data_IF_235203673288
#
_entry.id   IF_235203673288
#
_cell.length_a   1.000
_cell.length_b   1.000
_cell.length_c   1.000
_cell.angle_alpha   90.00
_cell.angle_beta   90.00
_cell.angle_gamma   90.00
#
_symmetry.space_group_name_H-M   'P 1'
#
loop_
_entity.id
_entity.type
_entity.pdbx_description
1 polymer ?
#
# COMPACT_ATOMS: atom_id res chain seq x y z
N UNK A 1 -19.75 -31.30 41.34
CA UNK A 1 -18.73 -32.77 41.85
C UNK A 1 -17.66 -32.67 40.42
N UNK A 2 -17.89 -32.53 39.24
CA UNK A 2 -17.03 -32.31 38.22
C UNK A 2 -15.82 -31.55 38.25
N UNK A 3 -15.95 -30.02 38.80
CA UNK A 3 -15.43 -29.10 38.67
C UNK A 3 -13.94 -29.40 39.84
N UNK A 4 -14.55 -30.10 41.33
CA UNK A 4 -13.97 -30.39 42.19
C UNK A 4 -12.57 -31.47 42.35
N UNK A 5 -12.92 -32.48 41.22
CA UNK A 5 -12.68 -33.55 40.81
C UNK A 5 -11.32 -33.00 39.44
N UNK A 6 -11.62 -32.30 39.07
CA UNK A 6 -10.79 -31.57 37.95
C UNK A 6 -9.47 -30.49 38.89
N UNK A 7 -9.80 -29.93 39.55
CA UNK A 7 -8.92 -29.21 40.79
C UNK A 7 -8.20 -30.39 41.27
N UNK A 8 -8.61 -31.49 41.82
CA UNK A 8 -7.36 -32.42 42.76
C UNK A 8 -6.95 -33.40 41.32
N UNK A 9 -6.97 -33.45 40.31
CA UNK A 9 -5.88 -34.09 38.99
C UNK A 9 -5.00 -33.28 38.96
N UNK A 10 -5.59 -31.80 38.54
CA UNK A 10 -4.16 -30.78 38.60
C UNK A 10 -3.33 -30.68 39.41
N UNK A 11 -3.77 -30.63 40.77
CA UNK A 11 -2.98 -30.36 42.12
C UNK A 11 -1.55 -31.82 42.12
N UNK A 12 -2.34 -33.02 41.88
CA UNK A 12 -1.80 -34.20 41.75
C UNK A 12 -0.26 -34.13 40.33
N UNK A 13 -1.14 -33.31 39.41
CA UNK A 13 -0.24 -33.12 38.00
C UNK A 13 0.88 -32.13 38.60
N UNK A 14 0.75 -31.10 39.22
CA UNK A 14 1.37 -30.23 39.65
C UNK A 14 2.58 -30.48 40.76
N UNK A 15 2.24 -31.97 41.47
CA UNK A 15 3.04 -32.60 42.49
C UNK A 15 4.10 -33.17 41.88
N UNK A 16 3.50 -34.45 40.76
CA UNK A 16 4.42 -34.76 39.87
C UNK A 16 5.40 -34.02 39.23
N UNK A 17 5.43 -32.95 38.50
CA UNK A 17 5.93 -31.96 37.81
C UNK A 17 7.18 -31.30 39.00
N UNK A 18 7.04 -30.87 39.94
CA UNK A 18 7.58 -31.01 41.04
C UNK A 18 8.63 -31.89 41.12
N UNK A 19 8.16 -33.11 41.51
CA UNK A 19 9.27 -34.09 41.71
C UNK A 19 10.16 -34.48 40.66
N UNK A 20 9.93 -34.05 39.27
CA UNK A 20 10.95 -34.23 38.33
C UNK A 20 11.14 -32.94 37.80
N UNK A 21 11.21 -32.18 38.31
CA UNK A 21 11.18 -30.68 37.61
C UNK A 21 12.62 -30.39 37.75
N UNK A 22 13.53 -30.05 36.38
CA UNK A 22 14.05 -29.01 36.07
C UNK A 22 14.11 -27.41 35.48
N UNK A 23 15.00 -26.83 36.05
CA UNK A 23 14.60 -25.51 35.80
C UNK A 23 15.79 -25.50 34.12
N UNK A 24 14.87 -24.75 33.12
CA UNK A 24 14.86 -24.70 31.58
C UNK A 24 15.89 -23.34 31.49
N UNK A 25 16.86 -23.24 30.68
CA UNK A 25 18.14 -22.41 30.37
C UNK A 25 16.98 -21.43 29.95
N UNK A 26 16.30 -21.39 29.42
CA UNK A 26 15.15 -20.00 28.54
C UNK A 26 13.72 -20.54 29.35
N UNK A 27 12.63 -19.64 29.76
CA UNK A 27 11.65 -19.75 30.16
C UNK A 27 10.60 -19.35 28.85
N UNK A 28 8.86 -20.08 29.02
CA UNK A 28 8.39 -19.99 28.15
C UNK A 28 7.73 -18.95 28.17
N UNK A 29 7.33 -18.23 26.65
CA UNK A 29 6.80 -16.81 26.62
C UNK A 29 5.81 -16.39 27.48
N UNK A 30 5.17 -17.39 28.28
CA UNK A 30 3.99 -16.61 29.15
C UNK A 30 4.73 -16.89 30.66
N UNK A 31 5.66 -17.39 31.30
CA UNK A 31 6.62 -16.91 32.13
C UNK A 31 7.33 -16.20 32.31
N UNK A 32 8.09 -15.69 30.87
CA UNK A 32 9.01 -14.40 30.47
C UNK A 32 8.20 -13.49 30.69
N UNK A 33 7.07 -13.23 29.90
CA UNK A 33 6.43 -11.75 30.26
C UNK A 33 5.79 -11.40 31.47
N UNK A 34 5.39 -12.74 32.47
CA UNK A 34 5.26 -12.44 33.99
C UNK A 34 6.32 -12.76 34.99
N UNK A 35 7.20 -12.59 34.44
CA UNK A 35 8.57 -12.69 35.69
C UNK A 35 8.64 -14.03 36.19
N UNK A 36 7.83 -14.85 36.15
CA UNK A 36 7.48 -16.00 37.12
C UNK A 36 9.04 -18.28 36.65
N UNK A 37 8.97 -18.38 37.43
CA UNK A 37 10.16 -19.17 37.09
C UNK A 37 9.64 -20.48 36.62
N UNK A 38 9.62 -20.47 35.22
CA UNK A 38 9.79 -21.94 34.52
C UNK A 38 10.25 -23.34 34.69
N UNK A 39 9.32 -24.16 35.32
CA UNK A 39 9.74 -25.74 35.90
C UNK A 39 9.04 -26.30 34.70
N UNK A 40 9.84 -27.10 34.49
CA UNK A 40 9.55 -28.34 33.36
C UNK A 40 10.02 -29.76 33.88
N UNK A 41 8.70 -30.72 33.68
CA UNK A 41 9.14 -31.84 33.91
C UNK A 41 9.04 -32.90 32.15
N UNK A 42 9.91 -33.19 31.21
CA UNK A 42 9.57 -33.64 29.83
C UNK A 42 8.89 -34.85 30.47
N UNK A 43 8.95 -35.71 31.38
CA UNK A 43 8.64 -36.63 31.30
C UNK A 43 7.09 -37.07 31.90
N UNK A 44 6.63 -35.95 32.50
CA UNK A 44 5.08 -36.05 33.30
C UNK A 44 4.26 -34.74 32.42
N UNK A 45 4.67 -33.84 31.75
CA UNK A 45 3.82 -33.16 30.96
C UNK A 45 4.63 -32.03 29.82
N UNK A 46 3.88 -31.83 28.84
CA UNK A 46 5.12 -30.34 27.86
C UNK A 46 4.64 -29.25 28.20
N UNK A 47 3.74 -29.28 29.65
CA UNK A 47 3.63 -27.46 30.02
C UNK A 47 4.44 -27.52 30.96
N UNK A 48 4.83 -26.47 31.24
CA UNK A 48 5.60 -25.94 32.78
C UNK A 48 4.35 -25.81 33.65
N UNK A 49 5.10 -26.02 35.55
CA UNK A 49 4.25 -25.87 36.31
C UNK A 49 3.02 -24.95 36.33
N UNK A 50 4.19 -23.28 36.43
CA UNK A 50 3.77 -22.34 36.29
C UNK A 50 2.46 -22.07 35.28
N UNK A 51 2.55 -22.46 34.30
CA UNK A 51 1.31 -22.50 33.12
C UNK A 51 -0.03 -23.36 33.25
N UNK A 52 0.60 -24.85 34.15
CA UNK A 52 -0.48 -25.44 34.52
C UNK A 52 -1.58 -24.66 35.77
N UNK A 53 -0.62 -24.56 36.47
CA UNK A 53 -0.79 -23.94 37.74
C UNK A 53 -2.09 -22.26 37.60
N UNK A 54 -1.58 -21.72 36.47
CA UNK A 54 -2.51 -20.34 35.82
C UNK A 54 -3.36 -20.62 34.67
N UNK A 55 -4.18 -22.05 34.60
CA UNK A 55 -4.86 -22.38 33.48
C UNK A 55 -4.24 -21.95 31.96
N UNK A 56 -3.29 -21.80 31.71
CA UNK A 56 -2.99 -21.52 30.41
C UNK A 56 -2.93 -23.01 29.86
N UNK A 57 -3.23 -22.62 28.48
CA UNK A 57 -3.69 -23.72 27.30
C UNK A 57 -2.27 -24.11 26.59
N UNK A 58 -1.63 -23.15 26.45
CA UNK A 58 -0.37 -23.05 25.64
C UNK A 58 0.66 -22.83 26.36
N UNK A 59 1.59 -23.58 26.62
CA UNK A 59 3.08 -23.58 27.08
C UNK A 59 3.90 -24.16 26.34
N UNK A 60 4.76 -23.10 25.75
CA UNK A 60 5.92 -23.64 24.85
C UNK A 60 7.27 -23.43 25.18
N UNK A 61 7.33 -24.28 26.10
CA UNK A 61 8.69 -24.15 27.34
C UNK A 61 9.37 -25.70 26.79
N UNK A 62 9.06 -26.51 25.49
CA UNK A 62 9.79 -27.10 24.80
C UNK A 62 9.69 -26.84 23.76
N UNK A 63 9.16 -25.65 23.27
CA UNK A 63 9.06 -25.35 21.89
C UNK A 63 7.90 -25.45 21.05
N UNK A 64 7.98 -25.48 19.92
CA UNK A 64 6.81 -25.68 18.66
C UNK A 64 6.66 -27.41 18.19
N UNK A 65 5.27 -27.78 18.46
CA UNK A 65 5.76 -29.25 18.46
C UNK A 65 6.06 -29.57 16.35
N UNK A 66 6.60 -30.24 15.79
CA UNK A 66 6.91 -30.41 14.83
C UNK A 66 5.12 -30.88 13.75
N UNK A 67 3.97 -31.49 14.73
CA UNK A 67 2.86 -31.26 14.54
C UNK A 67 2.02 -29.53 13.80
N UNK A 68 2.48 -29.07 15.05
CA UNK A 68 2.00 -27.13 14.83
C UNK A 68 2.78 -26.58 13.77
N UNK A 69 4.24 -26.83 13.76
CA UNK A 69 4.47 -26.25 12.37
C UNK A 69 4.37 -26.62 11.20
N UNK A 70 4.52 -27.97 10.66
CA UNK A 70 3.26 -27.89 9.56
C UNK A 70 1.95 -27.42 9.50
N UNK A 71 1.60 -27.29 10.67
CA UNK A 71 0.02 -26.31 10.44
C UNK A 71 -0.23 -25.51 10.18
N UNK A 72 1.29 -24.74 10.50
CA UNK A 72 1.84 -23.07 10.79
C UNK A 72 2.06 -22.81 8.78
N UNK A 73 2.92 -23.67 8.49
CA UNK A 73 3.77 -23.88 6.94
C UNK A 73 2.38 -23.87 6.04
N UNK A 74 1.75 -24.77 6.37
CA UNK A 74 0.30 -25.06 5.66
C UNK A 74 -0.63 -23.82 5.51
N UNK A 75 -0.59 -23.74 6.81
CA UNK A 75 -1.56 -21.81 6.19
C UNK A 75 -0.62 -20.57 6.34
N UNK A 76 0.03 -20.63 6.21
CA UNK A 76 1.56 -19.36 5.40
C UNK A 76 1.22 -19.65 3.80
N UNK A 77 1.57 -20.81 3.72
CA UNK A 77 1.08 -21.31 1.84
C UNK A 77 -0.40 -21.03 1.34
N UNK A 78 -1.25 -21.38 2.61
CA UNK A 78 -2.90 -21.07 1.67
C UNK A 78 -2.54 -18.99 1.62
N UNK A 79 -2.06 -18.47 2.86
CA UNK A 79 -2.29 -17.22 2.72
C UNK A 79 -1.52 -16.78 1.21
N UNK A 80 -0.29 -17.51 1.37
CA UNK A 80 0.68 -16.82 -0.05
C UNK A 80 -0.33 -17.00 -1.27
N UNK A 81 -1.07 -18.15 -1.17
CA UNK A 81 -1.68 -18.20 -2.47
C UNK A 81 -2.86 -17.30 -2.50
N UNK A 82 -3.39 -17.25 -1.58
CA UNK A 82 -4.33 -16.08 -1.61
C UNK A 82 -3.83 -14.50 -1.88
N UNK A 83 -3.06 -14.59 -1.43
CA UNK A 83 -2.43 -12.94 -1.28
C UNK A 83 -2.07 -12.87 -2.81
N UNK A 84 -1.31 -13.64 -3.63
CA UNK A 84 -1.17 -13.92 -5.37
C UNK A 84 -1.60 -14.09 -5.98
N UNK A 85 -3.01 -14.46 -5.69
CA UNK A 85 -4.41 -14.39 -6.35
C UNK A 85 -5.21 -12.57 -6.46
N UNK A 86 -5.26 -12.13 -5.15
CA UNK A 86 -5.95 -10.89 -5.07
C UNK A 86 -4.73 -10.17 -5.75
N UNK A 87 -3.40 -9.95 -5.67
CA UNK A 87 -2.18 -9.30 -6.65
C UNK A 87 -2.89 -9.19 -7.61
N UNK A 88 -2.66 -10.85 -8.42
CA UNK A 88 -2.97 -10.38 -9.55
C UNK A 88 -4.35 -10.01 -10.53
N UNK A 89 -5.75 -9.88 -9.07
CA UNK A 89 -6.87 -9.31 -9.69
C UNK A 89 -6.72 -7.43 -9.60
N UNK A 90 -5.78 -7.44 -8.41
CA UNK A 90 -5.42 -5.92 -8.19
C UNK A 90 -5.12 -5.29 -9.67
N UNK A 91 -4.22 -6.08 -10.01
CA UNK A 91 -3.15 -5.81 -11.37
C UNK A 91 -4.32 -5.64 -12.75
N UNK A 92 -5.08 -6.67 -12.70
CA UNK A 92 -6.10 -6.75 -14.05
C UNK A 92 -7.11 -5.33 -14.03
N UNK A 93 -7.60 -5.05 -12.67
CA UNK A 93 -7.96 -3.73 -12.03
C UNK A 93 -7.71 -2.86 -12.24
N UNK A 94 -6.27 -2.61 -12.25
CA UNK A 94 -5.71 -1.49 -12.37
C UNK A 94 -5.36 -1.06 -14.48
N UNK A 95 -5.27 -1.93 -14.98
CA UNK A 95 -5.14 -1.99 -15.81
C UNK A 95 -6.29 -1.96 -16.44
N UNK A 96 -7.28 -2.26 -16.11
CA UNK A 96 -8.90 -1.46 -17.04
C UNK A 96 -9.06 -0.01 -16.61
N UNK A 97 -8.82 0.64 -15.23
CA UNK A 97 -8.66 1.97 -14.83
C UNK A 97 -8.02 2.63 -15.52
N UNK A 98 -6.73 2.24 -15.98
CA UNK A 98 -6.13 2.90 -17.25
C UNK A 98 -6.05 3.42 -18.55
N UNK A 99 -7.03 2.10 -18.86
CA UNK A 99 -7.41 1.61 -20.73
C UNK A 99 -8.91 2.79 -19.85
N UNK A 100 -9.92 2.91 -19.28
CA UNK A 100 -10.50 3.71 -18.93
C UNK A 100 -10.12 5.86 -19.07
N UNK A 101 -9.40 5.38 -18.50
CA UNK A 101 -8.48 6.58 -18.01
C UNK A 101 -7.88 7.44 -19.35
N UNK A 102 -7.43 6.67 -20.21
CA UNK A 102 -6.98 6.84 -21.44
C UNK A 102 -8.19 7.32 -22.75
N UNK A 103 -8.92 6.55 -22.54
CA UNK A 103 -10.14 6.63 -23.47
C UNK A 103 -10.98 8.01 -22.62
N UNK A 104 -10.68 8.51 -21.37
CA UNK A 104 -11.71 9.48 -20.73
C UNK A 104 -10.65 10.65 -21.79
N UNK A 105 -9.90 10.31 -21.18
CA UNK A 105 -8.50 11.43 -21.68
C UNK A 105 -9.01 12.15 -23.39
N UNK A 106 -8.88 10.79 -24.10
CA UNK A 106 -8.95 10.96 -25.61
C UNK A 106 -10.65 11.48 -26.20
N UNK A 107 -10.96 11.29 -25.62
CA UNK A 107 -12.75 11.62 -25.72
C UNK A 107 -13.04 13.00 -25.38
N UNK A 108 -12.62 13.36 -24.16
CA UNK A 108 -12.38 14.80 -23.54
C UNK A 108 -11.48 15.30 -24.60
N UNK A 109 -10.92 15.18 -25.66
CA UNK A 109 -9.38 15.87 -26.11
C UNK A 109 -10.84 16.18 -27.53
N UNK A 110 -11.26 14.95 -27.75
CA UNK A 110 -12.03 15.06 -29.28
C UNK A 110 -13.35 15.93 -28.89
N UNK A 111 -13.82 16.14 -27.53
CA UNK A 111 -15.29 17.20 -27.52
C UNK A 111 -14.41 18.51 -27.17
N UNK A 112 -13.43 19.01 -26.68
CA UNK A 112 -12.70 19.93 -26.76
C UNK A 112 -12.69 20.59 -28.52
N UNK A 113 -12.15 19.52 -28.89
CA UNK A 113 -11.68 19.97 -30.32
C UNK A 113 -12.70 20.42 -31.18
N UNK A 114 -13.85 19.23 -30.98
CA UNK A 114 -15.27 19.32 -32.00
C UNK A 114 -15.86 20.99 -31.50
N UNK A 115 -16.24 21.56 -29.67
CA UNK A 115 -16.42 22.27 -29.51
C UNK A 115 -15.78 23.64 -30.13
N UNK A 116 -14.18 23.31 -30.09
CA UNK A 116 -13.11 24.82 -30.74
C UNK A 116 -13.90 24.80 -32.29
N UNK A 117 -13.98 23.84 -33.10
CA UNK A 117 -14.83 24.16 -34.43
C UNK A 117 -15.55 23.86 -34.70
N UNK A 118 -16.56 24.16 -33.84
CA UNK A 118 -18.15 24.11 -33.83
C UNK A 118 -18.53 22.85 -34.67
N UNK A 119 -18.44 22.08 -34.73
CA UNK A 119 -18.66 21.04 -35.06
C UNK A 119 -19.23 20.13 -34.24
N UNK A 120 -20.44 19.63 -34.55
CA UNK A 120 -22.04 19.08 -33.50
C UNK A 120 -21.94 17.51 -33.74
N UNK A 121 -21.42 16.89 -34.94
CA UNK A 121 -21.51 15.48 -35.50
C UNK A 121 -20.23 14.75 -35.02
N UNK A 122 -19.74 13.45 -34.46
CA UNK A 122 -18.75 13.00 -34.29
C UNK A 122 -18.38 12.31 -35.50
N UNK A 123 -18.80 12.01 -36.61
CA UNK A 123 -18.69 11.78 -37.58
C UNK A 123 -17.54 12.56 -38.85
N UNK A 124 -18.13 14.13 -38.70
CA UNK A 124 -17.44 15.17 -39.06
C UNK A 124 -16.40 15.06 -38.71
N UNK A 125 -15.75 14.75 -37.00
CA UNK A 125 -14.51 14.71 -36.24
C UNK A 125 -13.95 14.05 -36.90
N UNK A 126 -14.50 12.75 -37.45
CA UNK A 126 -13.69 11.79 -37.36
C UNK A 126 -12.86 11.95 -38.82
N UNK A 127 -13.92 12.57 -39.50
CA UNK A 127 -13.05 12.80 -40.86
C UNK A 127 -12.15 13.57 -40.84
N UNK A 128 -12.17 14.96 -40.20
CA UNK A 128 -11.23 15.88 -39.93
C UNK A 128 -9.65 15.18 -39.26
N UNK A 129 -10.37 14.80 -38.07
CA UNK A 129 -8.81 13.94 -37.80
C UNK A 129 -8.08 12.99 -38.55
N UNK A 130 -8.90 12.10 -39.53
CA UNK A 130 -8.40 11.42 -40.49
C UNK A 130 -7.62 12.56 -41.50
N UNK A 131 -8.26 13.17 -41.87
CA UNK A 131 -7.45 14.17 -43.11
C UNK A 131 -6.16 15.01 -42.57
N UNK A 132 -6.40 15.38 -41.43
CA UNK A 132 -5.49 16.09 -40.03
C UNK A 132 -4.11 14.61 -40.12
N UNK A 133 -4.47 13.76 -39.54
CA UNK A 133 -3.59 12.77 -39.47
C UNK A 133 -2.75 12.16 -40.98
N UNK A 134 -3.40 12.13 -42.11
CA UNK A 134 -2.60 11.82 -43.21
C UNK A 134 -1.96 13.06 -43.29
N UNK A 135 -2.30 14.03 -43.54
CA UNK A 135 -1.69 15.47 -43.72
C UNK A 135 -0.22 15.86 -42.83
N UNK A 136 -0.84 15.15 -41.44
CA UNK A 136 0.15 14.90 -40.90
C UNK A 136 1.61 13.69 -40.81
N UNK A 137 1.48 12.86 -41.72
CA UNK A 137 2.03 11.69 -41.38
C UNK A 137 2.36 12.21 -43.20
N UNK A 138 1.85 12.26 -44.08
CA UNK A 138 2.83 13.06 -45.50
C UNK A 138 3.81 14.05 -45.13
N UNK A 139 3.47 15.11 -44.37
CA UNK A 139 4.41 16.22 -43.91
C UNK A 139 5.63 15.92 -42.92
N UNK A 140 5.32 15.02 -42.11
CA UNK A 140 6.47 14.11 -41.40
C UNK A 140 6.93 12.57 -42.61
N UNK A 141 6.58 12.59 -43.65
CA UNK A 141 7.54 11.95 -44.99
C UNK A 141 8.25 12.43 -45.63
N UNK A 142 7.74 13.72 -46.42
CA UNK A 142 7.84 14.61 -47.46
C UNK A 142 9.13 15.59 -46.37
N UNK A 143 9.83 15.77 -45.42
CA UNK A 143 10.87 16.42 -44.52
C UNK A 143 10.29 17.70 -44.53
N UNK A 144 9.00 17.98 -44.66
CA UNK A 144 8.87 19.47 -43.88
C UNK A 144 9.03 20.21 -43.49
N UNK A 145 10.37 20.58 -42.35
CA UNK A 145 10.47 20.74 -41.03
C UNK A 145 9.65 22.62 -41.29
N UNK A 146 8.93 22.78 -40.45
CA UNK A 146 8.15 23.84 -40.25
C UNK A 146 9.55 24.92 -40.40
N UNK A 147 8.92 26.16 -40.90
CA UNK A 147 10.27 27.26 -41.51
C UNK A 147 10.39 27.79 -39.64
N UNK A 148 11.73 28.58 -40.04
CA UNK A 148 12.66 28.64 -38.26
C UNK A 148 12.15 29.76 -38.21
N UNK A 149 11.12 30.50 -38.61
CA UNK A 149 11.00 32.17 -38.66
C UNK A 149 10.15 32.07 -37.01
N UNK A 150 9.44 31.10 -36.97
CA UNK A 150 8.31 30.52 -35.63
C UNK A 150 9.10 30.35 -34.23
N UNK A 151 9.91 29.44 -33.96
CA UNK A 151 11.36 29.26 -33.59
C UNK A 151 11.93 30.53 -33.05
N UNK A 152 12.08 31.24 -33.09
CA UNK A 152 12.70 32.52 -32.17
C UNK A 152 11.90 33.65 -31.55
N UNK A 153 10.27 33.67 -31.82
CA UNK A 153 9.17 34.55 -30.89
C UNK A 153 8.86 33.70 -30.52
N UNK A 154 8.52 32.27 -30.05
CA UNK A 154 8.41 31.88 -29.02
C UNK A 154 9.24 31.35 -27.52
N UNK A 155 10.33 30.62 -28.45
CA UNK A 155 11.69 31.18 -27.06
C UNK A 155 11.54 32.56 -26.57
N UNK A 156 11.25 33.35 -26.68
CA UNK A 156 11.05 34.75 -25.72
C UNK A 156 9.73 34.68 -25.14
N UNK A 157 8.78 34.42 -25.37
CA UNK A 157 7.78 34.02 -24.20
C UNK A 157 7.46 33.21 -23.18
N UNK A 158 7.78 32.23 -24.04
CA UNK A 158 8.74 30.67 -23.30
C UNK A 158 9.42 31.27 -21.69
N UNK A 159 10.19 31.83 -22.16
CA UNK A 159 11.64 32.20 -21.49
C UNK A 159 10.69 33.16 -20.40
N UNK A 160 9.82 34.61 -20.66
CA UNK A 160 9.55 35.20 -19.87
C UNK A 160 8.51 34.05 -18.33
N UNK A 161 7.67 33.62 -19.09
CA UNK A 161 6.55 32.50 -18.01
C UNK A 161 7.11 31.96 -17.69
N UNK A 162 8.59 30.92 -18.11
CA UNK A 162 9.57 29.94 -17.27
C UNK A 162 9.79 31.05 -15.75
N UNK A 163 10.48 32.20 -15.56
CA UNK A 163 10.35 32.71 -14.98
C UNK A 163 9.19 32.97 -13.72
N UNK A 164 8.55 33.01 -13.85
CA UNK A 164 7.11 33.17 -13.14
C UNK A 164 6.60 32.02 -12.22
N UNK A 165 6.22 31.32 -13.18
CA UNK A 165 6.16 29.81 -12.34
C UNK A 165 7.01 29.14 -11.64
N UNK A 166 7.25 28.81 -10.56
CA UNK A 166 7.97 28.17 -9.40
C UNK A 166 7.27 26.82 -10.28
N UNK A 167 8.22 26.29 -11.14
CA UNK A 167 8.05 25.15 -11.20
C UNK A 167 8.96 24.37 -10.95
N UNK A 168 8.65 23.48 -9.39
CA UNK A 168 9.37 22.73 -8.20
C UNK A 168 8.79 21.53 -9.23
N UNK A 169 9.23 20.31 -9.58
CA UNK A 169 8.48 19.41 -9.93
C UNK A 169 8.57 18.27 -9.21
N UNK A 170 9.41 18.30 -8.06
CA UNK A 170 8.88 18.09 -6.62
C UNK A 170 8.05 17.88 -5.19
N UNK A 171 7.08 18.68 -5.81
CA UNK A 171 6.27 18.71 -5.02
C UNK A 171 4.50 18.29 -5.64
N UNK A 172 4.38 17.95 -6.25
CA UNK A 172 3.20 17.11 -6.77
C UNK A 172 3.34 15.67 -6.17
N UNK A 173 4.52 14.69 -6.35
CA UNK A 173 4.93 13.70 -6.01
C UNK A 173 5.55 13.59 -4.76
N UNK A 174 5.48 14.02 -3.33
CA UNK A 174 6.25 13.62 -2.35
C UNK A 174 6.46 11.87 -2.27
N UNK A 175 7.29 11.28 -1.90
CA UNK A 175 7.00 10.14 -1.71
C UNK A 175 6.13 9.65 -0.72
N UNK A 176 5.58 8.99 -0.71
CA UNK A 176 4.11 8.37 0.58
C UNK A 176 5.66 8.31 1.74
N UNK A 177 5.60 8.43 2.81
CA UNK A 177 6.97 8.59 3.73
C UNK A 177 6.26 6.58 4.56
N UNK A 178 7.48 6.18 3.97
CA UNK A 178 7.73 4.56 4.47
C UNK A 178 7.68 4.58 6.23
N UNK A 179 6.54 3.65 6.34
CA UNK A 179 6.20 4.07 8.35
C UNK A 179 7.07 3.08 9.19
N UNK A 180 8.49 2.42 8.41
CA UNK A 180 9.64 1.50 9.24
C UNK A 180 10.44 2.54 9.31
N UNK A 181 10.36 4.33 8.41
CA UNK A 181 11.84 5.01 8.56
C UNK A 181 11.13 5.98 9.94
N UNK A 182 9.87 5.94 10.45
CA UNK A 182 9.27 6.83 11.26
C UNK A 182 9.54 6.20 12.63
N UNK A 183 9.65 4.45 12.98
CA UNK A 183 9.82 3.66 13.82
C UNK A 183 9.75 4.31 15.55
N UNK A 184 10.08 5.44 15.38
CA UNK A 184 10.68 5.67 16.55
C UNK A 184 9.58 6.97 17.19
N UNK A 185 8.70 7.50 16.02
CA UNK A 185 8.20 8.84 16.34
C UNK A 185 7.17 9.05 15.77
N UNK A 186 5.85 8.92 16.07
CA UNK A 186 4.56 8.47 15.61
C UNK A 186 4.15 10.19 15.44
N UNK A 187 4.28 11.41 16.12
CA UNK A 187 3.70 12.52 15.77
C UNK A 187 4.86 13.03 14.52
N UNK A 188 5.87 13.04 14.25
CA UNK A 188 6.48 12.60 13.07
C UNK A 188 6.08 12.22 11.78
N UNK A 189 5.78 11.16 11.89
CA UNK A 189 4.69 10.66 10.41
C UNK A 189 3.72 11.31 10.56
N UNK A 190 2.67 11.48 11.37
CA UNK A 190 1.22 12.27 11.48
C UNK A 190 1.56 13.59 11.02
N UNK A 191 2.38 14.01 11.14
CA UNK A 191 2.64 15.51 10.96
C UNK A 191 3.34 15.61 8.76
N UNK A 192 4.15 14.70 8.59
CA UNK A 192 4.23 14.44 7.38
C UNK A 192 3.16 14.23 6.62
N UNK A 193 2.58 13.32 7.20
CA UNK A 193 1.06 12.40 6.39
C UNK A 193 0.22 13.98 6.29
N UNK A 194 -0.09 14.48 7.08
CA UNK A 194 -1.04 15.93 7.42
C UNK A 194 -0.39 16.96 6.67
N UNK A 195 1.26 17.30 6.26
CA UNK A 195 1.77 18.71 5.06
C UNK A 195 1.35 17.81 4.02
N UNK A 196 1.24 16.69 3.55
CA UNK A 196 0.93 15.80 2.26
C UNK A 196 -0.50 16.16 1.58
N UNK A 197 -1.32 16.22 2.97
CA UNK A 197 -2.46 16.49 2.58
C UNK A 197 -3.40 17.54 2.33
N UNK A 198 -2.56 18.56 2.69
CA UNK A 198 -2.66 20.08 2.82
C UNK A 198 -2.05 20.35 1.17
N UNK A 199 -1.14 19.83 0.78
CA UNK A 199 -0.49 20.06 -0.46
C UNK A 199 -1.23 19.46 -1.71
N UNK A 200 -1.93 18.35 -1.14
CA UNK A 200 -2.79 18.36 -2.25
C UNK A 200 -3.80 18.50 -2.43
N UNK A 201 -4.91 19.50 -1.68
CA UNK A 201 -6.12 20.54 -1.69
C UNK A 201 -5.51 22.14 -1.58
N UNK A 202 -4.71 22.34 -1.80
CA UNK A 202 -4.13 23.58 -2.03
C UNK A 202 -3.42 23.41 -3.57
N UNK A 203 -3.64 22.28 -4.41
CA UNK A 203 -3.22 22.29 -5.77
C UNK A 203 -4.75 22.07 -6.07
N UNK A 204 -5.58 21.57 -5.66
CA UNK A 204 -6.87 21.60 -5.95
C UNK A 204 -7.31 22.70 -6.26
N UNK A 205 -7.55 23.86 -5.56
CA UNK A 205 -8.47 25.33 -5.56
C UNK A 205 -7.22 26.36 -6.56
N UNK A 206 -6.69 26.24 -7.25
CA UNK A 206 -5.81 27.47 -7.84
C UNK A 206 -6.49 26.85 -9.38
N UNK A 207 -7.79 26.88 -9.52
CA UNK A 207 -8.05 26.77 -11.13
C UNK A 207 -9.61 27.48 -11.29
N UNK A 208 -10.02 28.07 -10.12
CA UNK A 208 -11.18 29.20 -10.25
C UNK A 208 -11.30 30.21 -9.34
N UNK A 209 -10.86 31.37 -9.77
CA UNK A 209 -11.23 32.77 -9.59
C UNK A 209 -10.76 33.53 -10.44
N UNK A 210 -11.14 34.84 -11.29
CA UNK A 210 -10.59 36.09 -11.73
C UNK A 210 -10.47 35.34 -13.36
N UNK A 211 -10.48 36.40 -14.44
CA UNK A 211 -11.09 37.39 -14.08
C UNK A 211 -13.06 37.58 -14.98
N UNK A 212 -13.34 38.51 -14.23
CA UNK A 212 -14.65 38.86 -14.63
C UNK A 212 -14.46 40.19 -13.92
N UNK A 213 -14.59 41.16 -14.74
CA UNK A 213 -14.81 42.85 -14.81
C UNK A 213 -14.31 43.46 -15.69
N UNK A 214 -15.28 44.54 -16.12
CA UNK A 214 -14.95 45.58 -16.68
C UNK A 214 -14.47 45.81 -18.33
#
# INVERSE_FOLDING_TARGET
MKSKVKAAERDDLLSAILQSASTVTSPCSSCKTRGLVCKVSPAVSSACYACVRNHQSFCDAQGISAQQLRKIVAQHGKVESELEKAEAELLASVAKVNRLRSQKRMWFDKMTRAISRGIDTVEELERVEREESEALAAAKASGRAPSSEVCCSLGHVAGAIARQLPMTPHAFFAPIPDPAEYATSWPAFRAAAAARNLTLSAGMNKGFVADARL
#
